data_IF_137986361108
#
_entry.id   IF_137986361108
#
_cell.length_a   1.000
_cell.length_b   1.000
_cell.length_c   1.000
_cell.angle_alpha   90.00
_cell.angle_beta   90.00
_cell.angle_gamma   90.00
#
_symmetry.space_group_name_H-M   'P 1'
#
loop_
_entity.id
_entity.type
_entity.pdbx_description
1 polymer ?
#
# COMPACT_ATOMS: atom_id res chain seq x y z
N UNK A 1 60.56 -32.50 -35.32
CA UNK A 1 59.11 -33.12 -35.75
C UNK A 1 57.93 -32.27 -35.51
N UNK A 2 57.61 -32.07 -36.59
CA UNK A 2 56.28 -30.98 -36.95
C UNK A 2 54.91 -32.24 -36.37
N UNK A 3 54.37 -31.49 -36.13
CA UNK A 3 52.65 -32.10 -35.87
C UNK A 3 51.57 -30.83 -36.17
N UNK A 4 51.17 -30.59 -36.81
CA UNK A 4 49.57 -29.56 -37.28
C UNK A 4 48.62 -30.35 -36.65
N UNK A 5 47.74 -29.53 -35.79
CA UNK A 5 46.53 -29.83 -35.31
C UNK A 5 45.61 -28.72 -35.40
N UNK A 6 45.02 -28.59 -36.51
CA UNK A 6 43.98 -27.65 -37.26
C UNK A 6 42.28 -27.31 -36.35
N UNK A 7 42.49 -26.43 -36.00
CA UNK A 7 41.04 -25.71 -35.33
C UNK A 7 40.03 -25.97 -36.33
N UNK A 8 38.87 -26.30 -34.89
CA UNK A 8 37.51 -26.35 -35.71
C UNK A 8 36.86 -25.68 -34.96
N UNK A 9 36.10 -24.43 -35.71
CA UNK A 9 35.34 -23.72 -35.41
C UNK A 9 33.70 -24.41 -35.20
N UNK A 10 32.96 -24.62 -34.58
CA UNK A 10 31.01 -24.73 -34.82
C UNK A 10 30.79 -23.79 -35.03
N UNK A 11 30.15 -24.10 -35.95
CA UNK A 11 29.34 -23.21 -36.61
C UNK A 11 27.98 -23.34 -36.44
N UNK A 12 27.45 -22.20 -36.14
CA UNK A 12 25.69 -21.73 -36.16
C UNK A 12 24.46 -22.34 -35.47
N UNK A 13 24.62 -21.73 -34.27
CA UNK A 13 22.87 -21.86 -34.11
C UNK A 13 22.23 -20.76 -34.10
N UNK A 14 21.42 -21.24 -35.14
CA UNK A 14 20.38 -20.63 -35.50
C UNK A 14 19.26 -19.99 -34.36
N UNK A 15 18.95 -18.90 -34.28
CA UNK A 15 17.77 -18.17 -33.20
C UNK A 15 16.19 -18.89 -33.86
N UNK A 16 15.43 -19.69 -32.71
CA UNK A 16 14.19 -20.25 -33.00
C UNK A 16 13.72 -18.93 -33.06
N UNK A 17 12.53 -19.24 -34.33
CA UNK A 17 11.61 -18.24 -34.41
C UNK A 17 10.37 -18.54 -33.32
N UNK A 18 10.29 -17.75 -32.78
CA UNK A 18 9.22 -16.94 -32.01
C UNK A 18 8.21 -16.79 -33.15
N UNK A 19 7.26 -17.89 -33.66
CA UNK A 19 5.64 -17.59 -34.04
C UNK A 19 4.90 -16.63 -33.83
N UNK A 20 4.72 -15.25 -34.36
CA UNK A 20 3.34 -14.74 -34.08
C UNK A 20 3.70 -12.76 -33.75
N UNK A 21 4.42 -12.68 -34.76
CA UNK A 21 4.50 -11.08 -35.00
C UNK A 21 3.93 -10.69 -36.59
N UNK A 22 3.26 -10.14 -36.57
CA UNK A 22 2.62 -9.39 -38.27
C UNK A 22 3.65 -8.88 -38.84
N UNK A 23 4.45 -9.39 -39.60
CA UNK A 23 5.33 -8.28 -40.92
C UNK A 23 4.90 -7.00 -40.66
N UNK A 24 5.29 -5.51 -40.31
CA UNK A 24 5.24 -4.36 -40.74
C UNK A 24 5.62 -3.26 -39.74
N UNK A 25 6.07 -4.27 -38.83
CA UNK A 25 6.29 -3.06 -37.53
C UNK A 25 7.70 -2.48 -37.72
N UNK A 26 8.08 -1.44 -37.97
CA UNK A 26 9.07 -0.48 -38.15
C UNK A 26 9.40 -0.21 -37.16
N UNK A 27 10.21 -0.17 -35.51
CA UNK A 27 10.71 0.58 -34.83
C UNK A 27 11.62 1.42 -35.34
N UNK A 28 10.82 2.64 -35.09
CA UNK A 28 11.88 4.25 -35.61
C UNK A 28 12.07 4.13 -33.84
N UNK A 29 13.85 4.98 -33.86
CA UNK A 29 14.52 4.94 -32.63
C UNK A 29 13.28 5.80 -31.70
N UNK A 30 13.82 5.49 -30.56
CA UNK A 30 13.06 6.31 -29.14
C UNK A 30 13.74 7.54 -29.40
N UNK A 31 12.26 8.16 -29.64
CA UNK A 31 12.32 9.95 -28.94
C UNK A 31 12.42 9.67 -27.51
N UNK A 32 13.40 10.48 -27.08
CA UNK A 32 13.56 10.53 -25.70
C UNK A 32 12.11 11.45 -25.20
N UNK A 33 11.33 10.79 -25.10
CA UNK A 33 10.08 10.68 -23.89
C UNK A 33 10.59 10.64 -22.42
N UNK A 34 10.50 11.87 -22.11
CA UNK A 34 10.88 11.64 -20.32
C UNK A 34 9.71 10.60 -19.87
N UNK A 35 10.35 9.77 -19.15
CA UNK A 35 9.48 8.82 -18.53
C UNK A 35 8.44 9.14 -17.54
N UNK A 36 8.11 10.79 -17.30
CA UNK A 36 6.74 11.22 -16.54
C UNK A 36 5.91 10.94 -17.18
N UNK A 37 5.93 10.81 -18.82
CA UNK A 37 4.71 10.61 -19.67
C UNK A 37 4.09 9.43 -19.80
N UNK A 38 5.22 8.18 -19.61
CA UNK A 38 4.43 6.83 -19.35
C UNK A 38 3.87 6.74 -18.36
N UNK A 39 3.51 7.48 -17.60
CA UNK A 39 2.38 7.45 -16.10
C UNK A 39 1.41 7.94 -15.79
N UNK A 40 1.10 8.96 -16.98
CA UNK A 40 -0.27 9.52 -16.65
C UNK A 40 -1.50 9.08 -17.89
N UNK A 41 -0.71 7.78 -18.76
CA UNK A 41 -1.95 7.98 -19.77
C UNK A 41 -2.34 9.64 -20.38
N UNK A 42 -1.65 10.35 -20.35
CA UNK A 42 -2.29 11.35 -20.98
C UNK A 42 -1.97 11.00 -22.84
N UNK A 43 -2.18 10.81 -23.19
CA UNK A 43 -2.56 10.68 -24.78
C UNK A 43 -3.19 9.39 -25.54
N UNK A 44 -3.22 7.95 -24.47
CA UNK A 44 -3.76 6.53 -24.70
C UNK A 44 -4.85 6.59 -24.95
N UNK A 45 -5.34 6.22 -25.94
CA UNK A 45 -6.89 5.52 -25.88
C UNK A 45 -7.65 5.33 -24.39
N UNK A 46 -8.73 5.83 -24.16
CA UNK A 46 -9.09 5.41 -23.05
C UNK A 46 -9.48 4.24 -22.78
N UNK A 47 -9.47 3.23 -23.75
CA UNK A 47 -9.64 2.12 -23.69
C UNK A 47 -8.23 1.09 -23.21
N UNK A 48 -7.00 1.44 -22.85
CA UNK A 48 -5.77 1.44 -22.38
C UNK A 48 -5.58 1.34 -20.49
N UNK A 49 -6.17 2.42 -20.23
CA UNK A 49 -6.34 2.67 -18.81
C UNK A 49 -7.45 2.39 -18.25
N UNK A 50 -8.30 1.54 -18.70
CA UNK A 50 -9.30 0.81 -17.88
C UNK A 50 -8.86 -0.47 -16.96
N UNK A 51 -9.18 -0.38 -16.12
CA UNK A 51 -9.54 -1.69 -15.36
C UNK A 51 -9.88 -2.55 -16.08
N UNK A 52 -9.25 -3.78 -16.09
CA UNK A 52 -9.47 -5.04 -16.26
C UNK A 52 -10.54 -5.50 -16.37
N UNK A 53 -11.69 -4.68 -15.50
CA UNK A 53 -12.65 -5.37 -14.97
C UNK A 53 -13.83 -4.02 -15.37
N UNK A 54 -13.41 -3.36 -15.95
CA UNK A 54 -14.33 -2.13 -16.27
C UNK A 54 -15.57 -2.34 -17.21
N UNK A 55 -16.62 -2.99 -17.04
CA UNK A 55 -17.82 -3.38 -17.87
C UNK A 55 -18.67 -2.41 -18.43
N UNK A 56 -18.44 -1.72 -19.81
CA UNK A 56 -19.07 -0.62 -20.37
C UNK A 56 -18.10 0.52 -20.72
N UNK A 57 -18.74 1.56 -20.79
CA UNK A 57 -17.79 2.47 -21.22
C UNK A 57 -17.28 3.80 -20.44
N UNK A 58 -16.40 4.10 -20.25
CA UNK A 58 -15.92 5.01 -18.99
C UNK A 58 -16.58 6.51 -19.64
N UNK A 59 -16.66 7.55 -18.61
CA UNK A 59 -16.86 8.76 -19.17
C UNK A 59 -15.82 9.76 -20.06
N UNK A 60 -15.76 10.34 -20.76
CA UNK A 60 -14.12 10.81 -21.38
C UNK A 60 -13.70 12.01 -20.14
N UNK A 61 -12.35 11.68 -19.67
CA UNK A 61 -11.53 12.38 -18.84
C UNK A 61 -11.98 13.72 -19.04
N UNK A 62 -12.05 14.58 -20.28
CA UNK A 62 -11.78 15.61 -20.90
C UNK A 62 -13.79 16.30 -20.91
N UNK A 63 -14.72 15.54 -20.31
CA UNK A 63 -16.03 15.80 -19.61
C UNK A 63 -16.24 16.71 -18.37
N UNK A 64 -16.75 18.15 -19.03
CA UNK A 64 -16.51 19.47 -18.15
C UNK A 64 -17.35 19.32 -16.80
N UNK A 65 -18.62 18.12 -17.51
CA UNK A 65 -19.59 17.85 -16.36
C UNK A 65 -19.31 17.05 -15.21
N UNK A 66 -17.95 15.86 -15.43
CA UNK A 66 -18.15 15.14 -14.15
C UNK A 66 -18.24 15.06 -13.11
N UNK A 67 -17.79 16.68 -12.31
CA UNK A 67 -17.87 16.67 -11.32
C UNK A 67 -19.66 17.07 -10.99
N UNK A 68 -20.27 17.59 -11.81
CA UNK A 68 -21.83 17.97 -12.03
C UNK A 68 -22.68 16.37 -11.84
N UNK A 69 -22.43 15.42 -12.64
CA UNK A 69 -22.06 14.29 -12.56
C UNK A 69 -22.53 13.16 -11.14
N UNK A 70 -21.30 13.21 -10.84
CA UNK A 70 -20.92 13.01 -9.72
C UNK A 70 -21.31 13.27 -8.22
N UNK A 71 -22.03 14.68 -8.26
CA UNK A 71 -22.34 14.87 -7.05
C UNK A 71 -24.00 14.97 -7.78
N UNK A 72 -24.94 15.07 -8.56
CA UNK A 72 -26.51 14.74 -9.73
C UNK A 72 -26.45 13.28 -8.88
N UNK A 73 -25.55 11.75 -8.77
CA UNK A 73 -25.49 10.71 -8.96
C UNK A 73 -25.65 10.33 -7.29
N UNK A 74 -24.61 10.98 -6.48
CA UNK A 74 -25.22 11.03 -5.23
C UNK A 74 -25.92 11.37 -3.90
N UNK A 75 -26.93 12.35 -4.89
CA UNK A 75 -27.73 13.29 -4.16
C UNK A 75 -28.67 12.28 -4.60
N UNK A 76 -28.94 11.92 -5.32
CA UNK A 76 -30.03 10.49 -6.30
C UNK A 76 -30.02 9.25 -5.48
N UNK A 77 -28.51 8.80 -4.82
CA UNK A 77 -28.26 7.88 -4.14
C UNK A 77 -28.58 7.79 -2.55
N UNK A 78 -28.68 8.98 -1.78
CA UNK A 78 -28.71 9.80 -0.79
C UNK A 78 -28.06 8.76 0.33
N UNK A 79 -28.69 8.77 1.26
CA UNK A 79 -28.62 7.70 2.50
C UNK A 79 -27.66 6.38 2.39
N UNK A 80 -28.17 5.80 1.17
CA UNK A 80 -27.98 4.66 0.71
C UNK A 80 -26.28 4.56 0.25
N UNK A 81 -25.76 5.52 -0.25
CA UNK A 81 -24.36 5.44 -0.66
C UNK A 81 -23.40 6.05 0.47
N UNK A 82 -22.24 5.45 0.93
CA UNK A 82 -21.34 6.01 1.78
C UNK A 82 -20.32 5.84 0.95
N UNK A 83 -18.99 7.10 0.79
CA UNK A 83 -17.94 7.10 0.08
C UNK A 83 -17.12 7.60 0.83
N UNK A 84 -16.26 6.13 1.06
CA UNK A 84 -14.62 6.57 1.79
C UNK A 84 -13.47 7.05 0.64
N UNK A 85 -12.57 7.87 1.51
CA UNK A 85 -11.53 8.43 0.39
C UNK A 85 -10.59 8.18 1.45
N UNK A 86 -9.57 7.68 0.94
CA UNK A 86 -8.14 7.49 1.45
C UNK A 86 -7.66 9.11 1.27
N UNK A 87 -6.83 9.46 2.04
CA UNK A 87 -5.61 10.76 1.90
C UNK A 87 -4.80 10.78 0.87
N UNK A 88 -4.23 9.82 0.49
CA UNK A 88 -3.67 9.44 -0.78
C UNK A 88 -4.25 9.79 -2.23
N UNK A 89 -5.96 9.85 -2.35
CA UNK A 89 -6.56 10.17 -3.48
C UNK A 89 -6.32 11.50 -4.25
N UNK A 90 -6.42 11.43 -5.17
CA UNK A 90 -6.54 12.97 -6.43
C UNK A 90 -7.61 13.88 -5.01
N UNK A 91 -7.25 14.80 -5.59
CA UNK A 91 -8.50 16.29 -5.07
C UNK A 91 -9.72 15.74 -5.70
N UNK A 92 -9.68 15.94 -6.75
CA UNK A 92 -10.83 15.62 -7.84
C UNK A 92 -11.51 14.19 -7.26
N UNK A 93 -11.66 13.40 -6.69
CA UNK A 93 -12.09 12.32 -6.06
C UNK A 93 -12.15 12.25 -5.03
N UNK A 94 -11.49 12.66 -4.04
CA UNK A 94 -11.40 12.84 -2.17
C UNK A 94 -12.82 13.98 -2.22
N UNK A 95 -12.72 14.82 -2.53
CA UNK A 95 -13.92 15.88 -2.50
C UNK A 95 -15.47 15.36 -2.72
N UNK A 96 -15.15 13.97 -3.11
CA UNK A 96 -16.68 13.15 -2.94
C UNK A 96 -16.73 12.52 -2.03
N UNK A 97 -15.87 11.91 -1.22
CA UNK A 97 -16.23 11.39 -0.09
C UNK A 97 -16.47 11.71 1.08
N UNK A 98 -17.26 11.04 1.83
CA UNK A 98 -18.25 11.33 3.31
C UNK A 98 -17.34 11.52 4.05
N UNK A 99 -16.50 10.47 3.88
CA UNK A 99 -15.46 10.33 5.55
C UNK A 99 -14.05 10.29 4.66
N UNK A 100 -13.09 10.91 4.93
CA UNK A 100 -11.48 10.95 4.67
C UNK A 100 -10.86 10.15 5.94
N UNK A 101 -9.61 9.61 5.48
CA UNK A 101 -8.85 8.57 6.46
C UNK A 101 -8.11 8.15 6.04
N UNK A 102 -6.81 7.53 6.93
CA UNK A 102 -6.09 6.72 6.62
C UNK A 102 -7.07 5.05 6.49
N UNK A 103 -6.10 3.80 6.32
CA UNK A 103 -6.48 2.51 6.79
C UNK A 103 -7.23 2.12 7.77
N UNK A 104 -6.65 2.51 8.74
CA UNK A 104 -7.68 2.42 10.51
C UNK A 104 -8.81 3.22 10.03
N UNK A 105 -8.71 4.56 10.08
CA UNK A 105 -10.30 5.03 10.42
C UNK A 105 -11.16 5.22 9.10
N UNK A 106 -10.60 4.74 7.65
CA UNK A 106 -11.66 4.09 7.00
C UNK A 106 -12.55 3.09 7.19
N UNK A 107 -11.32 2.02 8.03
CA UNK A 107 -11.78 0.91 8.33
C UNK A 107 -12.91 0.78 9.35
N UNK A 108 -12.80 1.84 10.61
CA UNK A 108 -13.72 1.84 11.47
C UNK A 108 -14.88 2.69 10.82
N UNK A 109 -15.02 3.35 9.90
CA UNK A 109 -15.95 3.80 9.16
C UNK A 109 -16.77 3.21 8.49
N UNK A 110 -16.06 2.06 7.64
CA UNK A 110 -17.20 1.66 6.92
C UNK A 110 -17.81 0.11 7.91
N UNK A 111 -17.53 0.17 9.17
CA UNK A 111 -17.98 -0.89 10.36
C UNK A 111 -19.40 -0.41 11.16
N UNK A 112 -19.06 1.02 10.37
CA UNK A 112 -19.78 2.67 11.76
C UNK A 112 -21.51 2.48 10.90
N UNK A 113 -21.49 2.26 9.54
CA UNK A 113 -22.54 2.75 8.92
C UNK A 113 -22.84 1.49 8.45
N UNK A 114 -23.83 0.41 9.13
CA UNK A 114 -24.94 -0.41 8.83
C UNK A 114 -26.22 -0.04 7.81
N UNK A 115 -26.33 0.70 7.75
CA UNK A 115 -27.91 1.64 7.19
C UNK A 115 -27.23 2.09 5.69
N UNK A 116 -25.69 2.02 5.30
CA UNK A 116 -25.33 2.16 3.80
C UNK A 116 -25.57 1.01 3.08
N UNK A 117 -25.94 1.27 2.17
CA UNK A 117 -26.49 0.24 1.27
C UNK A 117 -25.11 -0.43 0.36
N UNK A 118 -24.83 0.84 -0.06
CA UNK A 118 -23.24 1.01 -1.16
C UNK A 118 -22.28 1.86 -0.39
N UNK A 119 -20.86 1.50 -0.10
CA UNK A 119 -19.93 1.55 0.09
C UNK A 119 -18.65 1.75 -0.87
N UNK A 120 -18.75 3.18 -1.46
CA UNK A 120 -18.10 2.91 -2.77
C UNK A 120 -16.22 3.52 -2.22
N UNK A 121 -15.40 2.53 -1.99
CA UNK A 121 -14.28 2.94 -1.96
C UNK A 121 -13.25 3.44 -2.42
N UNK A 122 -13.01 5.25 -1.98
CA UNK A 122 -11.59 5.55 -3.11
C UNK A 122 -10.26 5.15 -2.14
N UNK A 123 -9.73 4.23 -2.35
CA UNK A 123 -8.93 3.94 -2.30
C UNK A 123 -7.81 2.64 -2.68
N UNK A 124 -7.80 1.41 -1.85
CA UNK A 124 -7.24 0.60 -2.97
C UNK A 124 -7.82 -1.12 -2.07
N UNK A 125 -7.27 -1.75 -3.39
CA UNK A 125 -8.38 -3.24 -3.34
C UNK A 125 -8.17 -3.27 -1.37
N UNK A 126 -6.93 -4.10 -1.04
CA UNK A 126 -7.09 -4.47 -0.21
C UNK A 126 -7.33 -4.03 1.45
N UNK A 127 -7.83 -2.71 1.17
CA UNK A 127 -8.83 -1.54 1.82
C UNK A 127 -10.09 -1.76 1.95
N UNK A 128 -10.62 -1.96 0.52
CA UNK A 128 -12.26 -3.05 0.30
C UNK A 128 -12.46 -3.68 0.93
N UNK A 129 -11.66 -4.85 0.57
CA UNK A 129 -11.54 -6.05 1.22
C UNK A 129 -11.66 -6.09 2.59
N UNK A 130 -11.00 -4.92 3.30
CA UNK A 130 -11.28 -5.08 4.88
C UNK A 130 -12.36 -4.12 5.34
N UNK A 131 -12.87 -3.72 4.08
CA UNK A 131 -14.18 -2.74 4.72
C UNK A 131 -14.93 -4.15 4.61
N UNK A 132 -15.43 -4.72 2.93
CA UNK A 132 -16.26 -6.09 2.87
C UNK A 132 -16.20 -6.62 4.13
N UNK A 133 -15.52 -7.56 4.71
CA UNK A 133 -15.25 -8.31 5.92
C UNK A 133 -15.82 -7.71 6.90
N UNK A 134 -15.52 -6.31 7.23
CA UNK A 134 -16.18 -5.48 8.46
C UNK A 134 -17.26 -5.14 8.53
N UNK A 135 -18.09 -5.34 6.92
CA UNK A 135 -19.76 -4.85 7.13
C UNK A 135 -20.18 -5.85 6.75
N UNK A 136 -21.76 -5.61 6.71
CA UNK A 136 -22.67 -6.66 7.07
C UNK A 136 -22.99 -7.32 5.47
N UNK A 137 -23.69 -8.35 4.88
CA UNK A 137 -24.09 -9.07 4.40
C UNK A 137 -24.80 -8.27 3.67
N UNK A 138 -25.85 -7.48 3.87
CA UNK A 138 -26.36 -6.48 3.28
C UNK A 138 -25.89 -5.02 2.60
N UNK A 139 -24.64 -5.02 2.85
CA UNK A 139 -24.08 -3.84 2.63
C UNK A 139 -22.59 -4.42 1.53
N UNK A 140 -22.30 -3.64 0.37
CA UNK A 140 -22.19 -3.89 -0.65
C UNK A 140 -21.10 -2.61 -0.92
N UNK A 141 -19.40 -3.66 -0.95
CA UNK A 141 -18.65 -2.19 -1.14
C UNK A 141 -18.01 -2.72 -2.52
N UNK A 142 -18.08 -1.13 -3.10
CA UNK A 142 -16.99 -1.22 -4.48
C UNK A 142 -15.58 -0.49 -4.49
N UNK A 143 -15.17 -1.03 -5.43
CA UNK A 143 -13.75 -0.27 -6.07
C UNK A 143 -13.96 0.42 -6.99
N UNK A 144 -13.90 1.62 -7.19
CA UNK A 144 -14.27 2.69 -8.93
C UNK A 144 -13.12 1.36 -9.89
N UNK A 145 -11.74 1.22 -9.35
CA UNK A 145 -11.18 0.94 -10.72
C UNK A 145 -10.59 -0.68 -9.65
N UNK A 146 -10.91 -2.00 -10.09
CA UNK A 146 -10.18 -2.87 -9.31
C UNK A 146 -9.03 -3.36 -9.54
N UNK A 147 -8.14 -2.68 -10.84
CA UNK A 147 -7.05 -2.75 -10.55
C UNK A 147 -5.89 -1.80 -9.88
N UNK A 148 -6.69 -0.92 -8.93
CA UNK A 148 -6.18 -0.24 -8.03
C UNK A 148 -5.72 -1.28 -6.57
N UNK A 149 -4.67 -1.06 -6.70
CA UNK A 149 -3.79 -2.45 -6.18
C UNK A 149 -3.07 -1.60 -5.29
N UNK A 150 -1.54 -2.68 -4.56
CA UNK A 150 -0.93 -2.08 -3.88
C UNK A 150 -0.27 -3.16 -4.15
N UNK A 151 1.08 -2.63 -4.67
CA UNK A 151 2.24 -3.39 -4.76
C UNK A 151 2.91 -3.66 -3.43
N UNK A 152 3.20 -3.08 -2.72
CA UNK A 152 3.74 -4.05 -1.04
C UNK A 152 2.76 -4.99 -0.93
N UNK A 153 1.53 -4.80 -1.02
CA UNK A 153 0.56 -6.45 -0.65
C UNK A 153 0.88 -7.39 -1.14
N UNK A 154 1.24 -6.78 -2.47
CA UNK A 154 1.48 -8.22 -3.66
C UNK A 154 2.57 -9.30 -3.41
N UNK A 155 3.65 -8.13 -2.12
CA UNK A 155 4.92 -8.70 -2.21
C UNK A 155 4.96 -9.63 -1.28
N UNK A 156 3.56 -10.09 -0.23
CA UNK A 156 3.41 -11.04 0.29
C UNK A 156 2.42 -11.89 -0.40
N UNK A 157 2.10 -13.48 -0.80
CA UNK A 157 1.33 -14.24 -1.43
C UNK A 157 1.30 -15.12 -0.74
N UNK A 158 0.11 -15.52 -0.24
CA UNK A 158 -0.78 -16.74 0.76
C UNK A 158 0.25 -17.77 0.82
N UNK A 159 0.30 -18.19 -0.77
CA UNK A 159 1.33 -18.95 -0.53
C UNK A 159 2.90 -19.10 -0.02
N UNK A 160 3.43 -18.21 -0.14
CA UNK A 160 4.50 -17.90 0.13
C UNK A 160 4.82 -17.73 1.78
N UNK A 161 3.67 -17.18 2.15
CA UNK A 161 3.23 -17.06 3.86
C UNK A 161 3.28 -18.42 4.36
N UNK A 162 2.45 -19.46 3.78
CA UNK A 162 2.12 -20.90 3.86
C UNK A 162 3.57 -21.56 4.16
N UNK A 163 4.35 -21.57 3.23
CA UNK A 163 5.84 -22.04 2.77
C UNK A 163 7.25 -21.29 3.79
N UNK A 164 6.64 -20.25 4.38
CA UNK A 164 7.52 -19.08 5.33
C UNK A 164 7.08 -20.22 6.46
N UNK A 165 5.74 -20.11 6.97
CA UNK A 165 5.17 -20.63 7.99
C UNK A 165 6.24 -22.57 8.56
N UNK A 166 6.07 -23.10 7.13
CA UNK A 166 6.49 -24.34 7.37
C UNK A 166 8.21 -24.28 7.68
N UNK A 167 8.69 -23.50 7.02
CA UNK A 167 10.22 -22.84 7.35
C UNK A 167 10.56 -22.81 9.11
N UNK A 168 9.36 -21.48 9.92
CA UNK A 168 9.57 -22.04 10.91
C UNK A 168 8.89 -22.62 11.54
N UNK A 169 8.28 -23.96 11.42
CA UNK A 169 7.78 -24.94 11.98
C UNK A 169 9.03 -25.79 11.98
N UNK A 170 9.88 -26.04 11.22
CA UNK A 170 10.90 -26.87 10.73
C UNK A 170 12.30 -26.35 11.59
N UNK A 171 12.38 -24.92 11.76
CA UNK A 171 13.30 -24.41 13.25
C UNK A 171 12.75 -24.28 14.15
N UNK A 172 11.47 -24.61 14.45
CA UNK A 172 11.28 -25.33 15.70
C UNK A 172 10.88 -23.65 16.25
N UNK A 173 10.24 -22.47 16.20
CA UNK A 173 10.10 -21.47 16.38
C UNK A 173 8.29 -21.23 15.89
N UNK A 174 7.89 -21.67 15.28
CA UNK A 174 6.31 -21.21 14.92
C UNK A 174 5.01 -21.45 16.35
N UNK A 175 5.67 -22.11 17.27
CA UNK A 175 4.78 -22.06 18.20
C UNK A 175 4.89 -20.55 19.06
N UNK A 176 5.91 -20.25 18.91
CA UNK A 176 6.33 -19.19 19.36
C UNK A 176 6.31 -17.50 18.80
N UNK A 177 6.09 -18.07 17.80
CA UNK A 177 6.02 -16.86 16.81
C UNK A 177 4.53 -16.45 16.54
N UNK A 178 3.94 -14.90 16.22
CA UNK A 178 2.79 -14.62 16.38
C UNK A 178 3.16 -13.81 14.82
N UNK A 179 2.03 -14.11 14.29
CA UNK A 179 2.02 -13.21 12.93
C UNK A 179 1.00 -11.75 13.13
N UNK A 180 1.72 -10.60 12.22
CA UNK A 180 1.52 -9.16 12.30
C UNK A 180 1.36 -9.07 11.11
N UNK A 181 0.07 -8.86 10.40
CA UNK A 181 0.39 -8.19 9.06
C UNK A 181 -0.23 -6.66 9.41
N UNK A 182 0.69 -6.06 8.50
CA UNK A 182 0.30 -4.35 7.87
C UNK A 182 -1.05 -4.53 7.31
N UNK A 183 -2.06 -3.96 7.84
CA UNK A 183 -3.47 -3.60 6.93
C UNK A 183 -3.08 -3.72 5.11
N UNK A 184 -1.89 -3.46 4.85
CA UNK A 184 -1.52 -3.19 3.09
C UNK A 184 -0.93 -4.73 3.35
N UNK A 185 -2.22 -5.53 3.20
CA UNK A 185 -1.87 -6.94 3.12
C UNK A 185 -3.15 -7.51 2.11
N UNK A 186 -2.80 -8.68 1.44
CA UNK A 186 -4.96 -8.95 1.19
C UNK A 186 -5.31 -9.91 2.52
N UNK A 187 -6.64 -10.04 1.97
CA UNK A 187 -7.82 -11.05 2.85
C UNK A 187 -7.22 -12.22 3.45
N UNK A 188 -6.52 -12.84 2.36
CA UNK A 188 -5.80 -14.19 2.11
C UNK A 188 -4.87 -14.52 3.83
N UNK A 189 -3.60 -12.94 3.74
CA UNK A 189 -2.78 -12.46 4.74
C UNK A 189 -3.65 -12.33 6.01
N UNK A 190 -4.46 -11.62 6.16
CA UNK A 190 -5.22 -11.11 7.34
C UNK A 190 -5.73 -12.43 7.66
N UNK A 191 -6.29 -13.51 6.80
CA UNK A 191 -7.01 -14.68 7.34
C UNK A 191 -6.04 -15.61 7.65
N UNK A 192 -5.16 -15.83 7.29
CA UNK A 192 -3.99 -16.53 7.90
C UNK A 192 -3.40 -16.04 9.68
N UNK A 193 -2.98 -14.60 9.31
CA UNK A 193 -3.02 -14.00 10.84
C UNK A 193 -3.98 -14.30 11.63
N UNK A 194 -5.05 -14.14 11.38
CA UNK A 194 -6.87 -14.47 12.20
C UNK A 194 -6.40 -16.25 12.54
N UNK A 195 -6.18 -16.93 11.53
CA UNK A 195 -6.29 -18.88 11.80
C UNK A 195 -5.04 -18.96 13.10
N UNK A 196 -4.00 -18.16 12.91
CA UNK A 196 -2.74 -18.11 13.72
C UNK A 196 -2.59 -17.45 15.01
N UNK A 197 -3.86 -17.02 15.48
CA UNK A 197 -3.44 -16.00 16.54
C UNK A 197 -2.78 -14.77 16.45
N UNK A 198 -2.74 -14.03 15.72
CA UNK A 198 -2.19 -12.32 14.87
C UNK A 198 -3.09 -11.86 15.22
N UNK A 199 -2.86 -10.40 14.68
CA UNK A 199 -3.28 -9.43 14.72
C UNK A 199 -2.90 -8.17 13.36
N UNK A 200 -3.76 -7.88 13.08
CA UNK A 200 -3.68 -6.59 11.69
C UNK A 200 -3.14 -5.28 12.79
N UNK A 201 -1.93 -5.10 12.27
CA UNK A 201 -1.93 -2.88 12.27
C UNK A 201 -1.67 -2.13 10.92
N UNK A 202 -1.84 -1.13 11.71
CA UNK A 202 -1.36 -0.08 10.58
C UNK A 202 -0.71 1.16 11.10
N UNK A 203 -0.24 1.84 10.30
CA UNK A 203 1.23 2.72 10.68
C UNK A 203 0.73 3.48 11.94
N UNK A 204 -0.29 3.71 12.36
CA UNK A 204 -0.96 4.55 13.46
C UNK A 204 -0.89 3.53 14.93
N UNK A 205 -1.51 2.43 14.82
CA UNK A 205 -1.06 1.35 15.79
C UNK A 205 -0.34 0.30 15.86
N UNK A 206 1.11 0.01 14.84
CA UNK A 206 1.69 -0.94 14.75
C UNK A 206 2.53 -0.64 16.29
N UNK A 207 2.75 0.20 16.74
CA UNK A 207 3.44 0.08 18.30
C UNK A 207 3.09 -1.16 19.30
N UNK A 208 1.40 -0.94 19.27
CA UNK A 208 0.14 -1.00 20.12
C UNK A 208 -0.17 -2.94 19.75
N UNK A 209 0.46 -2.90 18.24
CA UNK A 209 0.08 -4.62 18.01
C UNK A 209 1.05 -5.35 17.93
N UNK A 210 2.61 -4.69 17.66
CA UNK A 210 3.71 -5.31 17.91
C UNK A 210 4.12 -5.97 19.92
N UNK A 211 3.86 -4.90 20.22
CA UNK A 211 3.62 -5.50 22.41
C UNK A 211 2.92 -6.16 22.35
N UNK A 212 1.36 -5.96 21.79
CA UNK A 212 0.81 -6.79 22.62
C UNK A 212 1.40 -8.37 21.62
N UNK A 213 1.79 -8.90 20.52
CA UNK A 213 2.35 -9.77 19.87
C UNK A 213 3.37 -10.42 21.06
N UNK A 214 4.25 -9.55 21.15
CA UNK A 214 5.80 -10.09 21.83
C UNK A 214 5.13 -10.25 23.44
N UNK A 215 4.34 -9.24 24.48
CA UNK A 215 3.40 -10.13 25.43
C UNK A 215 2.86 -11.16 25.80
N UNK A 216 2.46 -11.33 24.86
CA UNK A 216 1.18 -12.47 24.74
C UNK A 216 1.77 -13.64 25.01
N UNK A 217 0.82 -14.39 26.09
CA UNK A 217 0.93 -15.38 27.15
C UNK A 217 1.92 -15.39 27.48
N UNK A 218 3.14 -14.09 28.17
CA UNK A 218 3.72 -13.96 29.37
C UNK A 218 5.03 -14.79 28.79
N UNK A 219 5.77 -15.42 28.03
CA UNK A 219 6.62 -16.13 27.47
C UNK A 219 7.91 -14.89 26.60
N UNK A 220 9.03 -15.08 27.23
CA UNK A 220 10.01 -13.83 26.87
C UNK A 220 10.92 -14.36 25.54
N UNK A 221 10.56 -15.57 25.04
CA UNK A 221 10.81 -16.12 23.96
C UNK A 221 9.76 -15.69 22.91
N UNK A 222 9.09 -14.62 22.47
CA UNK A 222 7.78 -14.86 21.65
C UNK A 222 8.79 -13.83 20.69
N UNK A 223 8.37 -14.15 19.24
CA UNK A 223 8.78 -13.87 17.99
C UNK A 223 7.39 -13.41 17.24
N UNK A 224 7.80 -12.32 16.26
CA UNK A 224 6.87 -11.81 15.51
C UNK A 224 7.53 -11.94 13.88
N UNK A 225 6.61 -12.85 13.16
CA UNK A 225 6.66 -12.58 11.55
C UNK A 225 5.84 -11.37 11.23
N UNK A 226 6.60 -10.24 10.52
CA UNK A 226 5.84 -9.12 10.34
C UNK A 226 5.87 -9.30 8.71
N UNK A 227 4.69 -9.31 8.10
CA UNK A 227 3.96 -9.34 6.96
C UNK A 227 3.28 -7.48 6.51
N UNK A 228 3.48 -7.35 5.51
CA UNK A 228 3.99 -7.12 4.71
C UNK A 228 6.28 -6.37 4.23
N UNK A 229 5.63 -5.61 5.41
CA UNK A 229 6.86 -3.93 5.31
C UNK A 229 7.96 -4.35 6.07
N UNK A 230 8.79 -4.68 5.70
CA UNK A 230 10.52 -4.72 6.17
C UNK A 230 10.80 -3.48 7.19
N UNK A 231 10.06 -2.31 6.07
CA UNK A 231 10.63 -0.79 7.00
C UNK A 231 9.88 -0.49 7.95
N UNK A 232 8.41 -0.98 8.67
CA UNK A 232 7.27 -0.65 9.02
C UNK A 232 7.73 -1.21 10.56
N UNK A 233 7.90 -2.39 10.07
CA UNK A 233 8.24 -3.47 11.18
C UNK A 233 9.48 -2.84 11.91
N UNK A 234 10.73 -2.86 10.88
CA UNK A 234 11.95 -2.46 11.63
C UNK A 234 11.69 -0.97 12.35
N UNK A 235 11.31 -0.15 11.86
CA UNK A 235 11.08 0.99 12.80
C UNK A 235 10.77 1.26 13.79
N UNK A 236 9.34 0.48 13.96
CA UNK A 236 8.63 0.70 14.88
C UNK A 236 9.36 -0.26 16.28
N UNK A 237 9.93 -1.42 16.22
CA UNK A 237 10.49 -2.42 16.75
C UNK A 237 11.74 -1.72 17.37
N UNK A 238 12.78 -1.28 16.71
CA UNK A 238 13.80 -0.46 16.98
C UNK A 238 13.69 0.96 17.74
N UNK A 239 12.98 2.23 17.26
CA UNK A 239 12.32 3.30 18.01
C UNK A 239 11.08 3.01 19.14
N UNK A 240 10.15 2.31 18.86
CA UNK A 240 9.18 2.11 20.10
C UNK A 240 8.92 0.98 20.92
N UNK A 241 9.59 -0.22 20.43
CA UNK A 241 9.86 -1.14 21.40
C UNK A 241 11.59 -1.37 21.98
N UNK A 242 12.23 -0.67 22.03
CA UNK A 242 13.98 -0.14 22.23
C UNK A 242 14.59 -2.06 21.67
N UNK A 243 14.41 -3.04 20.75
CA UNK A 243 14.89 -3.76 20.42
C UNK A 243 16.03 -3.06 19.44
N UNK A 244 17.14 -3.71 19.39
CA UNK A 244 18.17 -3.68 18.74
C UNK A 244 18.13 -4.33 17.20
N UNK A 245 18.85 -3.44 15.99
CA UNK A 245 19.07 -3.99 14.94
C UNK A 245 19.27 -5.53 14.54
N UNK A 246 20.36 -5.87 15.16
CA UNK A 246 20.33 -7.14 15.39
C UNK A 246 19.12 -8.38 15.43
N UNK A 247 18.17 -7.60 16.70
CA UNK A 247 17.11 -8.74 16.77
C UNK A 247 15.82 -8.40 16.01
N UNK A 248 16.31 -7.48 14.37
CA UNK A 248 15.57 -8.03 13.14
C UNK A 248 15.81 -8.67 11.98
N UNK A 249 15.51 -9.28 11.56
CA UNK A 249 16.15 -9.99 10.05
C UNK A 249 15.23 -10.31 9.22
N UNK A 250 15.51 -10.02 8.08
CA UNK A 250 14.60 -9.88 6.82
C UNK A 250 14.32 -11.16 6.40
N UNK A 251 13.59 -12.03 6.24
CA UNK A 251 12.81 -12.89 5.51
C UNK A 251 12.49 -12.64 4.08
N UNK A 252 13.55 -13.36 3.37
CA UNK A 252 13.32 -13.29 1.66
C UNK A 252 12.41 -14.62 1.23
N UNK A 253 11.29 -14.16 0.99
CA UNK A 253 10.25 -15.33 0.40
C UNK A 253 10.87 -15.77 -0.80
N UNK A 254 11.74 -15.70 -1.48
CA UNK A 254 12.34 -15.89 -3.22
C UNK A 254 13.70 -16.72 -2.39
N UNK A 255 14.07 -16.91 -1.70
CA UNK A 255 15.78 -17.51 -1.09
C UNK A 255 15.21 -18.77 -0.13
N UNK A 256 15.71 -19.91 -0.48
CA UNK A 256 15.81 -21.28 0.54
C UNK A 256 16.01 -20.81 1.93
N UNK A 257 14.70 -21.10 2.78
CA UNK A 257 14.82 -20.81 4.45
C UNK A 257 14.77 -19.38 4.55
N UNK A 258 14.14 -18.43 3.22
CA UNK A 258 14.05 -16.94 4.00
C UNK A 258 15.61 -16.35 3.59
N UNK A 259 16.58 -17.43 3.55
CA UNK A 259 17.73 -16.51 3.45
C UNK A 259 18.68 -16.65 4.51
N UNK A 260 17.66 -17.04 5.77
CA UNK A 260 18.07 -17.39 7.00
C UNK A 260 18.60 -18.31 7.21
N UNK A 261 19.91 -18.23 8.26
CA UNK A 261 19.87 -19.91 8.59
C UNK A 261 19.10 -20.32 10.26
N UNK A 262 19.06 -21.49 10.85
CA UNK A 262 18.08 -22.06 11.39
C UNK A 262 18.47 -21.22 12.92
N UNK A 263 19.51 -20.63 13.18
CA UNK A 263 20.26 -20.06 14.32
C UNK A 263 19.67 -18.75 13.98
N UNK A 264 19.64 -17.89 13.11
CA UNK A 264 19.07 -16.37 12.70
C UNK A 264 17.58 -16.56 13.45
N UNK A 265 16.86 -17.42 12.62
CA UNK A 265 15.53 -17.77 12.77
C UNK A 265 15.13 -17.89 14.77
N UNK A 266 16.15 -18.80 15.10
CA UNK A 266 15.60 -19.06 16.35
C UNK A 266 16.18 -17.83 17.49
N UNK A 267 17.14 -16.92 16.87
CA UNK A 267 18.06 -15.79 17.78
C UNK A 267 16.93 -14.46 17.50
N UNK A 268 16.68 -14.42 16.04
CA UNK A 268 15.70 -13.03 15.78
C UNK A 268 14.31 -12.55 16.83
N UNK A 269 14.09 -11.66 17.00
CA UNK A 269 12.80 -11.24 18.04
C UNK A 269 11.69 -10.82 16.42
N UNK A 270 12.37 -10.25 15.59
CA UNK A 270 11.72 -9.54 14.77
C UNK A 270 11.88 -10.30 13.09
N UNK A 271 11.03 -10.89 12.79
CA UNK A 271 11.32 -11.66 11.16
C UNK A 271 10.45 -10.36 10.58
N UNK A 272 10.83 -10.40 9.66
CA UNK A 272 11.07 -8.81 9.09
C UNK A 272 10.16 -10.01 7.35
N UNK A 273 9.12 -9.42 6.80
CA UNK A 273 9.16 -10.00 5.23
C UNK A 273 9.70 -8.65 4.34
N UNK A 274 10.30 -8.95 3.44
CA UNK A 274 11.02 -8.50 2.32
C UNK A 274 10.69 -8.02 1.40
N UNK A 275 9.17 -6.76 2.05
CA UNK A 275 8.40 -6.22 0.84
C UNK A 275 8.62 -4.30 1.53
N UNK A 276 8.41 -3.82 0.87
CA UNK A 276 8.39 -2.61 0.73
C UNK A 276 7.44 -1.10 0.52
N UNK A 277 6.52 -0.45 0.44
CA UNK A 277 6.38 1.01 -0.26
C UNK A 277 7.05 1.36 -0.95
N UNK A 278 6.54 1.17 -2.60
CA UNK A 278 7.08 2.05 -3.30
C UNK A 278 7.48 3.26 -3.46
N UNK A 279 6.58 4.28 -2.49
CA UNK A 279 6.88 6.31 -2.28
C UNK A 279 8.06 6.21 -1.04
N UNK A 280 7.04 5.78 -0.11
CA UNK A 280 8.28 5.76 1.14
C UNK A 280 9.50 5.13 0.86
N UNK A 281 9.75 3.61 0.20
CA UNK A 281 11.10 3.46 -0.12
C UNK A 281 12.06 4.03 -1.12
N UNK A 282 11.36 5.27 -1.72
CA UNK A 282 12.34 6.04 -2.47
C UNK A 282 13.41 7.09 -1.99
N UNK A 283 12.51 7.64 -0.36
CA UNK A 283 13.33 8.70 0.64
C UNK A 283 14.44 8.38 0.67
N UNK A 284 15.73 9.01 0.89
CA UNK A 284 16.99 8.59 1.11
C UNK A 284 17.38 9.57 2.06
N UNK A 285 18.72 9.04 3.05
CA UNK A 285 19.49 10.43 3.90
C UNK A 285 19.92 11.19 2.91
N UNK A 286 20.06 11.34 1.76
CA UNK A 286 20.49 12.28 1.09
C UNK A 286 19.25 13.55 0.55
N UNK A 287 18.18 13.09 0.59
CA UNK A 287 17.28 13.32 0.44
C UNK A 287 17.13 14.70 1.57
N UNK A 288 16.90 13.84 2.99
CA UNK A 288 16.95 14.94 3.84
C UNK A 288 18.35 16.07 4.31
N UNK A 289 19.59 15.45 3.98
CA UNK A 289 20.59 16.48 3.69
C UNK A 289 20.80 17.63 3.01
N UNK A 290 20.00 17.01 1.52
CA UNK A 290 19.87 18.11 0.42
C UNK A 290 18.87 19.04 1.26
N UNK A 291 17.59 18.62 1.78
CA UNK A 291 16.65 19.59 2.13
C UNK A 291 16.56 20.86 2.82
N UNK A 292 17.80 20.05 3.84
CA UNK A 292 18.19 20.97 5.03
C UNK A 292 19.46 21.90 4.13
N UNK A 293 20.16 21.54 3.46
CA UNK A 293 21.17 22.63 2.41
C UNK A 293 20.26 23.54 1.71
N UNK A 294 19.35 23.29 1.60
CA UNK A 294 18.16 24.26 0.61
C UNK A 294 17.05 25.34 1.37
N UNK A 295 16.75 24.52 2.18
CA UNK A 295 15.66 24.75 3.10
C UNK A 295 15.96 25.43 4.99
N UNK A 296 17.04 26.58 5.33
CA UNK A 296 17.29 26.68 6.72
C UNK A 296 15.92 26.55 7.37
N UNK A 297 16.74 25.82 9.02
CA UNK A 297 15.66 25.53 9.84
C UNK A 297 14.33 24.96 9.41
N UNK A 298 13.94 23.96 8.54
CA UNK A 298 13.29 22.35 7.86
C UNK A 298 13.57 21.59 8.79
N UNK A 299 12.29 21.29 9.80
CA UNK A 299 11.93 20.22 9.87
C UNK A 299 11.55 18.81 8.98
N UNK A 300 11.93 18.13 9.04
CA UNK A 300 11.81 16.50 8.43
C UNK A 300 10.79 15.86 9.13
N UNK A 301 9.67 15.03 8.62
CA UNK A 301 8.81 14.69 9.08
C UNK A 301 8.35 13.67 7.99
N UNK A 302 8.50 12.29 8.57
CA UNK A 302 8.39 11.08 7.75
C UNK A 302 7.57 10.24 8.20
N UNK A 303 7.23 9.04 7.14
CA UNK A 303 6.24 8.18 7.08
C UNK A 303 7.32 6.50 7.86
N UNK A 304 6.78 6.05 8.83
CA UNK A 304 7.55 4.73 9.54
C UNK A 304 7.62 3.49 8.57
N UNK A 305 7.27 4.06 7.24
CA UNK A 305 7.58 3.11 5.74
C UNK A 305 8.84 3.44 5.20
N UNK A 306 9.23 4.80 5.51
CA UNK A 306 10.39 5.25 4.89
C UNK A 306 11.65 4.68 5.21
N UNK A 307 13.14 4.08 4.26
CA UNK A 307 13.86 3.19 5.20
C UNK A 307 14.47 3.89 6.18
N UNK A 308 15.29 2.74 7.30
CA UNK A 308 15.80 3.07 8.47
C UNK A 308 16.41 4.33 8.60
N UNK A 309 17.67 4.36 7.46
CA UNK A 309 18.51 5.26 7.51
C UNK A 309 17.58 6.72 7.32
N UNK A 310 16.67 6.91 6.94
CA UNK A 310 15.49 7.95 6.63
C UNK A 310 15.15 8.64 8.00
N UNK A 311 14.49 7.53 8.59
CA UNK A 311 13.57 7.20 9.64
C UNK A 311 14.41 8.39 10.54
N UNK A 312 16.11 7.50 10.86
CA UNK A 312 16.55 7.91 11.55
C UNK A 312 17.58 9.76 11.50
N UNK A 313 17.49 10.07 10.11
CA UNK A 313 18.12 11.24 9.89
C UNK A 313 16.79 12.49 10.15
N UNK A 314 15.77 11.71 10.37
CA UNK A 314 14.27 12.58 10.28
C UNK A 314 14.21 13.02 11.70
N UNK A 315 13.37 14.33 11.91
CA UNK A 315 13.31 15.20 13.27
C UNK A 315 11.78 14.29 14.05
N UNK A 316 10.79 14.04 12.92
CA UNK A 316 9.40 13.83 13.40
C UNK A 316 9.28 12.11 12.48
N UNK A 317 8.30 11.36 13.20
CA UNK A 317 8.14 10.34 12.64
C UNK A 317 6.65 9.52 12.90
N UNK A 318 6.01 9.26 11.72
CA UNK A 318 4.34 8.99 12.23
C UNK A 318 3.65 8.72 11.40
N UNK A 319 2.49 8.30 11.85
CA UNK A 319 1.65 7.55 10.69
C UNK A 319 0.97 9.11 9.71
N UNK A 320 0.05 8.63 8.68
CA UNK A 320 -0.70 9.47 7.75
C UNK A 320 -1.20 10.81 8.77
N UNK A 321 -2.37 9.96 9.50
CA UNK A 321 -2.82 11.03 10.64
C UNK A 321 -1.67 11.72 11.72
N UNK A 322 -1.07 11.10 12.19
CA UNK A 322 0.26 12.02 12.62
C UNK A 322 0.96 12.94 12.26
N UNK A 323 0.93 13.08 11.19
CA UNK A 323 1.49 13.87 9.71
C UNK A 323 0.66 15.05 9.39
N UNK A 324 -0.65 14.89 9.56
CA UNK A 324 -1.59 15.84 9.27
C UNK A 324 -1.76 16.42 11.03
N UNK A 325 -2.32 16.23 11.77
CA UNK A 325 -1.94 16.93 12.82
C UNK A 325 -0.60 17.70 13.50
N UNK A 326 0.69 17.26 13.12
CA UNK A 326 1.63 17.92 13.25
C UNK A 326 1.86 18.96 12.75
N UNK A 327 0.97 18.93 11.42
CA UNK A 327 1.34 20.35 10.09
C UNK A 327 -0.42 21.19 11.09
N UNK A 328 -0.70 20.61 11.31
CA UNK A 328 -2.09 21.20 11.59
C UNK A 328 -1.80 22.14 12.87
N UNK A 329 -1.06 21.26 13.75
CA UNK A 329 -0.68 22.05 15.24
C UNK A 329 0.79 23.19 14.95
N UNK A 330 1.26 23.04 13.87
CA UNK A 330 2.55 23.49 13.85
C UNK A 330 2.43 25.30 13.95
N UNK A 331 3.34 26.20 14.36
CA UNK A 331 3.50 27.54 14.10
C UNK A 331 3.37 28.01 12.67
N UNK A 332 2.58 29.28 12.40
CA UNK A 332 2.84 29.88 11.22
C UNK A 332 4.45 30.46 11.27
N UNK A 333 4.79 30.31 9.86
CA UNK A 333 5.81 30.77 9.66
C UNK A 333 7.16 29.18 9.60
N UNK A 334 6.72 28.09 10.25
CA UNK A 334 7.62 26.99 10.65
C UNK A 334 7.59 26.40 9.02
N UNK A 335 8.85 25.64 8.86
CA UNK A 335 9.12 25.19 7.51
C UNK A 335 9.23 23.44 8.00
N UNK A 336 9.02 23.06 6.42
CA UNK A 336 8.81 21.38 6.75
C UNK A 336 8.98 20.83 5.31
N UNK A 337 9.66 19.83 5.83
CA UNK A 337 10.16 18.79 4.59
C UNK A 337 9.06 17.41 4.84
N UNK A 338 8.26 16.69 3.64
CA UNK A 338 7.18 15.75 4.57
C UNK A 338 7.76 14.57 3.25
N UNK A 339 8.11 12.87 3.79
CA UNK A 339 8.66 11.74 3.43
C UNK A 339 6.78 11.51 3.74
N UNK A 340 5.85 11.69 2.30
CA UNK A 340 4.63 10.85 2.03
C UNK A 340 4.63 11.08 0.98
N UNK A 341 3.61 10.30 0.60
CA UNK A 341 2.79 10.49 -0.45
C UNK A 341 2.38 11.93 -0.70
N UNK A 342 2.79 12.14 -2.58
CA UNK A 342 2.85 13.86 -2.59
C UNK A 342 1.23 14.34 -3.11
N UNK A 343 0.15 13.78 -2.86
CA UNK A 343 -1.22 14.12 -3.22
C UNK A 343 -1.49 14.86 -1.30
N UNK A 344 -1.49 14.02 -0.35
CA UNK A 344 -1.20 14.86 0.63
C UNK A 344 -0.41 15.70 1.10
N UNK A 345 0.58 15.55 0.74
CA UNK A 345 1.69 16.68 0.63
C UNK A 345 1.42 18.03 0.37
N UNK A 346 0.77 17.89 -1.11
CA UNK A 346 0.32 19.38 -1.82
C UNK A 346 -1.28 19.72 -1.30
N UNK A 347 -2.03 18.97 -0.54
CA UNK A 347 -3.25 19.43 -0.08
C UNK A 347 -2.88 19.95 1.71
N UNK A 348 -1.46 19.59 2.21
CA UNK A 348 -1.31 20.27 3.20
C UNK A 348 -0.64 21.68 2.89
N UNK A 349 0.08 21.41 2.01
CA UNK A 349 0.49 22.66 1.67
C UNK A 349 -0.46 24.18 0.89
N UNK A 350 -1.74 23.13 0.41
CA UNK A 350 -2.68 24.00 -0.29
C UNK A 350 -3.54 24.67 1.02
N UNK A 351 -3.19 23.93 2.15
CA UNK A 351 -4.38 24.22 2.93
C UNK A 351 -3.78 25.19 4.55
N UNK A 352 -2.38 24.76 4.26
CA UNK A 352 -1.58 25.97 5.14
C UNK A 352 -0.46 26.83 4.56
N UNK A 353 -1.16 27.65 3.96
CA UNK A 353 -0.07 28.65 3.20
C UNK A 353 0.80 29.50 4.16
N UNK A 354 0.28 29.64 5.39
CA UNK A 354 1.14 30.25 6.71
C UNK A 354 2.54 29.21 6.72
N UNK A 355 2.44 28.43 5.83
CA UNK A 355 3.65 27.45 6.52
C UNK A 355 4.27 27.26 4.96
N UNK A 356 5.60 26.92 5.04
CA UNK A 356 6.83 26.30 4.30
C UNK A 356 6.50 24.86 4.25
N UNK A 357 5.78 24.30 3.44
CA UNK A 357 5.85 23.03 3.46
C UNK A 357 5.97 22.39 1.78
N UNK A 358 7.58 21.64 1.89
CA UNK A 358 7.83 21.11 0.71
C UNK A 358 8.57 19.78 1.01
N UNK A 359 7.93 18.73 -0.50
CA UNK A 359 7.86 17.44 -0.48
C UNK A 359 9.47 16.98 -0.22
N UNK A 360 9.82 15.79 0.47
CA UNK A 360 11.00 15.89 0.82
C UNK A 360 12.34 15.62 -0.47
N UNK A 361 11.62 14.46 -1.34
CA UNK A 361 12.22 14.46 -2.60
C UNK A 361 11.77 15.29 -3.87
N UNK A 362 12.66 15.98 -4.53
CA UNK A 362 12.58 16.26 -5.86
C UNK A 362 12.17 16.26 -7.07
N UNK A 363 12.37 14.72 -7.17
CA UNK A 363 11.07 14.30 -7.96
C UNK A 363 9.86 13.80 -7.67
N UNK A 364 8.87 13.97 -8.09
CA UNK A 364 7.28 13.33 -8.36
C UNK A 364 7.36 12.51 -8.01
N UNK A 365 6.77 11.79 -6.86
CA UNK A 365 6.52 10.46 -6.32
C UNK A 365 4.95 10.30 -5.70
N UNK A 366 3.71 9.55 -6.58
CA UNK A 366 2.79 9.48 -5.76
C UNK A 366 2.56 8.29 -5.91
N UNK A 367 1.34 7.48 -5.44
CA UNK A 367 1.17 5.95 -5.46
C UNK A 367 0.03 6.09 -6.91
N UNK A 368 0.88 5.35 -7.64
CA UNK A 368 0.39 5.25 -9.25
C UNK A 368 -0.81 4.44 -9.01
N UNK A 369 -0.86 3.13 -8.36
CA UNK A 369 -1.90 2.60 -8.06
C UNK A 369 -3.42 3.17 -7.09
N UNK A 370 -2.81 4.01 -6.61
CA UNK A 370 -3.57 4.91 -5.49
C UNK A 370 -4.68 5.67 -6.62
N UNK A 371 -4.13 6.39 -7.99
CA UNK A 371 -4.83 7.21 -8.50
C UNK A 371 -4.82 6.81 -10.09
N UNK A 372 -4.81 5.47 -10.13
CA UNK A 372 -5.96 4.58 -11.25
C UNK A 372 -7.21 4.87 -10.66
N UNK A 373 -7.75 5.31 -9.69
CA UNK A 373 -9.10 5.99 -9.28
C UNK A 373 -9.55 6.96 -9.64
N UNK A 374 -10.09 7.79 -10.93
CA UNK A 374 -10.21 9.13 -11.17
C UNK A 374 -11.52 9.23 -11.08
N UNK A 375 -11.65 10.49 -11.40
CA UNK A 375 -13.56 11.31 -11.47
C UNK A 375 -14.26 9.71 -12.49
N UNK A 376 -13.63 9.93 -13.82
CA UNK A 376 -14.57 9.00 -14.52
C UNK A 376 -14.71 7.67 -14.04
N UNK A 377 -13.89 6.95 -13.21
CA UNK A 377 -14.35 5.92 -12.42
C UNK A 377 -15.41 6.05 -11.47
N UNK A 378 -15.24 7.12 -10.62
CA UNK A 378 -15.80 7.52 -9.51
C UNK A 378 -17.53 7.89 -10.23
N UNK A 379 -17.52 8.81 -11.53
CA UNK A 379 -18.85 8.49 -12.34
C UNK A 379 -19.50 7.15 -12.40
N UNK A 380 -18.64 6.82 -13.34
CA UNK A 380 -19.25 5.70 -13.97
C UNK A 380 -19.52 4.64 -13.05
N UNK A 381 -18.92 4.44 -11.51
CA UNK A 381 -18.96 3.69 -10.90
C UNK A 381 -20.75 4.48 -10.08
N UNK A 382 -20.98 5.17 -9.63
CA UNK A 382 -21.97 5.81 -8.99
C UNK A 382 -23.18 6.29 -9.79
N UNK A 383 -23.33 6.50 -11.38
CA UNK A 383 -24.09 6.46 -12.39
C UNK A 383 -24.57 5.19 -12.51
N UNK A 384 -23.66 3.65 -12.59
CA UNK A 384 -24.21 2.18 -12.66
C UNK A 384 -24.79 2.10 -11.32
N UNK A 385 -24.84 2.46 -9.78
CA UNK A 385 -25.88 2.18 -9.24
C UNK A 385 -27.30 2.92 -9.03
N UNK A 386 -26.82 4.71 -9.70
CA UNK A 386 -28.02 5.11 -10.18
C UNK A 386 -29.06 4.32 -11.17
N UNK A 387 -28.56 3.71 -11.92
CA UNK A 387 -29.13 3.29 -12.98
C UNK A 387 -29.50 1.61 -12.29
N UNK A 388 -29.62 1.15 -11.13
CA UNK A 388 -29.59 -0.28 -10.60
C UNK A 388 -28.46 -0.94 -10.81
N UNK A 389 -27.37 -0.94 -11.06
CA UNK A 389 -26.57 -1.75 -11.91
C UNK A 389 -25.03 -1.69 -10.66
N UNK A 390 -24.60 -3.03 -9.95
CA UNK A 390 -23.40 -3.01 -9.23
C UNK A 390 -22.34 -3.36 -10.01
N UNK A 391 -21.16 -2.72 -9.88
CA UNK A 391 -20.49 -3.03 -10.38
C UNK A 391 -19.00 -2.60 -9.38
N UNK A 392 -17.88 -3.97 -10.07
CA UNK A 392 -16.46 -3.71 -9.44
C UNK A 392 -16.76 -4.01 -8.03
N UNK A 393 -18.21 -4.74 -7.51
CA UNK A 393 -18.19 -5.17 -5.98
C UNK A 393 -16.78 -5.78 -5.35
N UNK A 394 -16.51 -5.90 -4.64
CA UNK A 394 -15.31 -6.53 -3.79
C UNK A 394 -16.03 -7.40 -2.86
N UNK A 395 -15.90 -8.51 -3.00
CA UNK A 395 -16.28 -9.94 -2.12
C UNK A 395 -15.08 -11.01 -1.74
N UNK A 396 -15.32 -11.24 -0.35
CA UNK A 396 -14.30 -11.81 0.24
C UNK A 396 -14.68 -13.52 0.82
N UNK A 397 -14.04 -14.08 0.56
CA UNK A 397 -14.30 -16.05 0.62
C UNK A 397 -14.96 -16.09 1.91
N UNK A 398 -15.94 -16.29 2.21
CA UNK A 398 -16.28 -16.18 3.74
C UNK A 398 -15.51 -16.96 4.80
N UNK A 399 -15.17 -18.21 4.42
CA UNK A 399 -13.59 -19.13 5.33
C UNK A 399 -12.60 -17.97 5.69
N UNK A 400 -12.43 -17.27 4.57
CA UNK A 400 -10.96 -16.21 4.52
C UNK A 400 -11.88 -15.15 5.57
N UNK A 401 -12.55 -14.18 5.51
CA UNK A 401 -13.45 -13.03 5.35
C UNK A 401 -13.63 -13.51 7.61
N UNK A 402 -13.95 -14.63 7.54
CA UNK A 402 -13.99 -15.26 9.35
C UNK A 402 -12.65 -15.44 9.70
N UNK A 403 -11.62 -15.70 9.12
CA UNK A 403 -10.09 -15.84 9.76
C UNK A 403 -10.27 -14.14 9.74
N UNK A 404 -9.66 -13.41 8.88
CA UNK A 404 -9.55 -12.37 8.81
C UNK A 404 -10.42 -11.24 9.32
N UNK A 405 -11.35 -11.11 9.83
CA UNK A 405 -12.73 -10.80 10.80
C UNK A 405 -11.62 -10.54 12.47
N UNK A 406 -11.38 -12.13 12.78
CA UNK A 406 -10.59 -12.01 13.87
C UNK A 406 -9.48 -11.41 14.02
N UNK A 407 -8.63 -11.40 13.18
CA UNK A 407 -7.27 -10.24 13.53
C UNK A 407 -7.71 -8.64 12.97
N UNK A 408 -8.22 -8.41 11.99
CA UNK A 408 -9.16 -6.73 12.23
C UNK A 408 -9.97 -6.47 13.63
N UNK A 409 -10.67 -7.59 14.22
CA UNK A 409 -11.29 -7.08 15.54
C UNK A 409 -10.39 -6.99 16.68
N UNK A 410 -9.28 -8.00 16.70
CA UNK A 410 -8.41 -7.47 17.64
C UNK A 410 -7.67 -6.23 17.56
N UNK A 411 -7.07 -6.10 16.07
CA UNK A 411 -6.74 -4.65 15.81
C UNK A 411 -7.37 -3.63 16.57
N UNK A 412 -9.08 -3.26 15.66
CA UNK A 412 -9.77 -2.40 16.32
C UNK A 412 -10.08 -2.23 17.93
N UNK A 413 -9.77 -3.58 18.79
CA UNK A 413 -9.67 -3.49 20.13
C UNK A 413 -8.93 -3.17 20.82
N UNK A 414 -7.60 -3.22 20.26
CA UNK A 414 -5.89 -2.97 20.64
C UNK A 414 -6.42 -1.56 21.65
N UNK A 415 -5.91 -0.70 22.95
CA UNK A 415 -5.41 -0.18 23.30
C UNK A 415 -5.30 1.52 22.67
#
# INVERSE_FOLDING_TARGET
>A
MLFHGSRHSPEGAQPRRIRGYAPGVTFTEPVDTPLALLLLGQGSDAGSERGVDCPGELPAASDPNLAARAEAAKRQLGERLFVLGHHYQRDEVIRFADVTGDSFKLAREAAARPDAEFIVFCGVHFMAESADILTSAAQQVLLPDLAAGCSMADMATHQQVLEAWDVLTDAGVADRTVPVTYMNSSAAIKGFTGAHGGTVCTSSNAERALRWALERGGSPDRKVLFLPDQHLGRNTAVRELGLGLDDCVVFDPHKPGGGLTTRQLRDATMLLWRGHCSVHGRFTAENVADVRSRVPGVQVLVHPECRHEVVEAADFVGSTEYIIRTIEAAEPGSSWAIGTELNLVRRLASAHPDKQIVFLEKTVCYCSTMNRIDLPHLVWTLESLVAGGVVNRITVEPTVAANARVALDRMLALP
#
